data_IF_953090222896
#
_entry.id   IF_953090222896
#
_cell.length_a   1.000
_cell.length_b   1.000
_cell.length_c   1.000
_cell.angle_alpha   90.00
_cell.angle_beta   90.00
_cell.angle_gamma   90.00
#
_symmetry.space_group_name_H-M   'P 1'
#
loop_
_entity.id
_entity.type
_entity.pdbx_description
1 polymer ?
#
# COMPACT_ATOMS: atom_id res chain seq x y z
N UNK A 1 -38.12 5.21 -35.27
CA UNK A 1 -38.67 5.69 -33.58
C UNK A 1 -37.85 4.91 -32.83
N UNK A 2 -36.99 5.03 -31.50
CA UNK A 2 -36.81 3.75 -30.87
C UNK A 2 -38.07 3.28 -30.27
N UNK A 3 -38.00 1.44 -30.67
CA UNK A 3 -39.30 0.64 -29.82
C UNK A 3 -39.25 0.18 -29.33
N UNK A 4 -37.41 -0.42 -28.53
CA UNK A 4 -37.37 -0.70 -27.32
C UNK A 4 -36.48 -0.28 -26.41
N UNK A 5 -36.12 0.16 -25.34
CA UNK A 5 -34.60 0.23 -24.24
C UNK A 5 -34.39 -0.94 -23.82
N UNK A 6 -33.16 -1.25 -23.90
CA UNK A 6 -32.42 -2.65 -23.54
C UNK A 6 -31.57 -1.98 -22.40
N UNK A 7 -32.34 -2.20 -20.76
CA UNK A 7 -30.85 -1.67 -20.03
C UNK A 7 -30.67 -3.61 -19.02
N UNK A 8 -29.14 -2.99 -19.17
CA UNK A 8 -28.14 -4.42 -18.45
C UNK A 8 -27.61 -3.67 -16.69
N UNK A 9 -27.86 -4.17 -15.77
CA UNK A 9 -27.31 -3.95 -14.64
C UNK A 9 -26.39 -5.34 -14.15
N UNK A 10 -25.10 -4.59 -14.20
CA UNK A 10 -24.50 -5.55 -12.69
C UNK A 10 -24.13 -5.15 -11.65
N UNK A 11 -24.97 -6.06 -10.16
CA UNK A 11 -24.34 -5.85 -9.10
C UNK A 11 -23.12 -6.34 -8.53
N UNK A 12 -21.93 -5.88 -8.10
CA UNK A 12 -20.81 -6.21 -7.94
C UNK A 12 -21.03 -6.00 -6.04
N UNK A 13 -20.75 -7.32 -5.22
CA UNK A 13 -20.83 -7.09 -3.54
C UNK A 13 -19.07 -7.16 -3.55
N UNK A 14 -18.96 -5.54 -2.88
CA UNK A 14 -17.25 -5.54 -2.34
C UNK A 14 -17.18 -5.68 -0.83
N UNK A 15 -17.89 -6.29 -0.16
CA UNK A 15 -17.67 -6.59 1.22
C UNK A 15 -18.44 -5.54 1.86
N UNK A 16 -18.44 -5.81 3.49
CA UNK A 16 -18.90 -4.47 4.48
C UNK A 16 -20.02 -3.77 4.20
N UNK A 17 -20.81 -4.87 3.91
CA UNK A 17 -22.13 -4.52 3.39
C UNK A 17 -22.47 -3.10 2.31
N UNK A 18 -21.35 -3.16 2.25
CA UNK A 18 -21.08 -2.09 0.15
C UNK A 18 -21.59 -2.91 -1.07
N UNK A 19 -22.62 -2.34 -2.04
CA UNK A 19 -22.56 -2.83 -3.43
C UNK A 19 -21.74 -1.95 -4.28
N UNK A 20 -21.75 -1.69 -5.88
CA UNK A 20 -21.34 -0.86 -6.47
C UNK A 20 -22.23 -1.75 -8.07
N UNK A 21 -22.77 -0.96 -8.31
CA UNK A 21 -24.10 -1.14 -9.16
C UNK A 21 -23.45 -0.54 -10.80
N UNK A 22 -22.86 -1.02 -11.36
CA UNK A 22 -22.89 -0.60 -13.13
C UNK A 22 -23.93 -0.95 -13.91
N UNK A 23 -24.44 -0.13 -14.72
CA UNK A 23 -25.46 0.13 -15.56
C UNK A 23 -25.26 0.65 -17.07
N UNK A 24 -26.04 0.26 -18.35
CA UNK A 24 -25.99 0.83 -18.99
C UNK A 24 -27.43 0.88 -19.67
N UNK A 25 -27.77 1.42 -20.52
CA UNK A 25 -29.10 1.18 -21.37
C UNK A 25 -28.67 2.30 -22.89
N UNK A 26 -29.32 1.29 -23.74
CA UNK A 26 -29.05 1.25 -25.11
C UNK A 26 -30.81 0.87 -25.82
N UNK A 27 -31.10 2.22 -26.44
CA UNK A 27 -32.37 2.47 -27.28
C UNK A 27 -31.91 1.87 -28.94
N UNK A 28 -33.11 0.69 -28.67
CA UNK A 28 -32.83 0.00 -30.11
C UNK A 28 -34.31 0.38 -31.49
N UNK A 29 -33.41 0.65 -32.06
CA UNK A 29 -34.67 1.12 -33.30
C UNK A 29 -35.03 0.49 -34.26
N UNK A 30 -35.98 0.57 -35.19
CA UNK A 30 -36.29 -0.13 -36.10
C UNK A 30 -35.77 -0.80 -37.35
N UNK A 31 -35.76 -2.07 -37.13
CA UNK A 31 -34.81 -2.94 -38.45
C UNK A 31 -33.23 -3.52 -37.49
N UNK A 32 -33.01 -2.68 -36.15
CA UNK A 32 -32.24 -3.24 -35.71
C UNK A 32 -32.09 -4.79 -35.03
N UNK A 33 -31.26 -5.62 -34.82
CA UNK A 33 -31.20 -6.76 -34.44
C UNK A 33 -31.38 -6.77 -32.79
N UNK A 34 -32.28 -6.79 -32.08
CA UNK A 34 -32.55 -6.50 -30.34
C UNK A 34 -31.29 -7.52 -29.29
N UNK A 35 -30.84 -8.69 -30.40
CA UNK A 35 -30.09 -9.70 -29.64
C UNK A 35 -29.01 -9.58 -29.93
N UNK A 36 -28.43 -8.75 -30.79
CA UNK A 36 -26.87 -7.97 -30.97
C UNK A 36 -26.85 -6.53 -30.47
N UNK A 37 -27.87 -6.19 -29.99
CA UNK A 37 -27.95 -4.94 -28.90
C UNK A 37 -27.89 -5.29 -27.50
N UNK A 38 -28.61 -6.24 -27.33
CA UNK A 38 -28.14 -6.87 -25.57
C UNK A 38 -26.96 -7.44 -25.42
N UNK A 39 -26.77 -8.32 -26.58
CA UNK A 39 -24.79 -8.76 -26.19
C UNK A 39 -24.04 -7.50 -25.89
N UNK A 40 -24.34 -6.46 -26.91
CA UNK A 40 -23.58 -5.62 -26.76
C UNK A 40 -23.37 -4.46 -25.89
N UNK A 41 -24.45 -4.32 -25.01
CA UNK A 41 -24.28 -3.66 -23.76
C UNK A 41 -24.09 -4.84 -22.47
N UNK A 42 -24.41 -5.66 -22.66
CA UNK A 42 -23.37 -6.93 -21.88
C UNK A 42 -22.20 -6.75 -21.49
N UNK A 43 -21.58 -6.78 -22.74
CA UNK A 43 -20.31 -7.19 -23.24
C UNK A 43 -19.46 -5.42 -22.84
N UNK A 44 -20.16 -4.72 -22.51
CA UNK A 44 -20.10 -2.98 -22.59
C UNK A 44 -19.72 -3.58 -20.94
N UNK A 45 -20.76 -3.47 -20.33
CA UNK A 45 -20.38 -3.48 -18.86
C UNK A 45 -19.62 -4.45 -18.09
N UNK A 46 -19.67 -5.55 -18.81
CA UNK A 46 -18.69 -6.54 -18.09
C UNK A 46 -17.20 -6.46 -18.73
N UNK A 47 -16.63 -6.26 -19.59
CA UNK A 47 -15.39 -5.08 -20.06
C UNK A 47 -15.60 -4.22 -18.71
N UNK A 48 -15.85 -3.53 -18.74
CA UNK A 48 -15.61 -2.26 -17.87
C UNK A 48 -15.26 -2.58 -16.66
N UNK A 49 -16.45 -3.38 -15.60
CA UNK A 49 -16.04 -4.40 -15.14
C UNK A 49 -14.57 -4.59 -14.38
N UNK A 50 -14.10 -5.59 -15.90
CA UNK A 50 -12.98 -6.24 -15.77
C UNK A 50 -12.22 -5.55 -15.52
N UNK A 51 -12.26 -4.29 -16.32
CA UNK A 51 -11.15 -2.91 -16.41
C UNK A 51 -11.13 -2.48 -15.23
N UNK A 52 -11.83 -1.99 -14.56
CA UNK A 52 -11.72 -1.17 -12.92
C UNK A 52 -11.33 -2.38 -12.56
N UNK A 53 -11.61 -3.24 -12.18
CA UNK A 53 -11.12 -4.13 -11.37
C UNK A 53 -9.47 -4.23 -11.63
N UNK A 54 -9.29 -4.37 -12.87
CA UNK A 54 -7.63 -4.35 -13.07
C UNK A 54 -7.06 -3.56 -12.37
N UNK A 55 -7.17 -1.89 -12.37
CA UNK A 55 -6.62 -0.97 -12.48
C UNK A 55 -6.73 -0.83 -11.05
N UNK A 56 -7.80 -1.59 -10.37
CA UNK A 56 -7.81 -1.12 -8.67
C UNK A 56 -6.51 -1.79 -8.19
N UNK A 57 -7.02 -3.36 -8.39
CA UNK A 57 -5.66 -4.81 -8.00
C UNK A 57 -3.80 -4.05 -8.65
N UNK A 58 -4.15 -3.34 -9.82
CA UNK A 58 -2.45 -2.89 -10.15
C UNK A 58 -1.98 -1.67 -9.20
N UNK A 59 -3.11 -0.61 -9.23
CA UNK A 59 -2.84 0.37 -7.85
C UNK A 59 -2.53 -0.09 -6.91
N UNK A 60 -3.18 -0.75 -5.88
CA UNK A 60 -2.92 -1.34 -4.27
C UNK A 60 -2.00 -2.04 -4.99
N UNK A 61 -1.15 -2.96 -5.74
CA UNK A 61 0.23 -3.71 -5.69
C UNK A 61 1.40 -2.27 -5.60
N UNK A 62 1.12 -0.96 -6.31
CA UNK A 62 1.76 -0.45 -6.55
C UNK A 62 1.85 0.31 -5.16
N UNK A 63 0.99 0.49 -4.14
CA UNK A 63 0.72 1.19 -3.09
C UNK A 63 1.50 0.63 -1.67
N UNK A 64 1.27 -0.63 -1.88
CA UNK A 64 1.85 -2.03 -1.38
C UNK A 64 3.25 -2.15 -1.10
N UNK A 65 3.71 -1.87 -2.48
CA UNK A 65 5.09 -1.51 -2.41
C UNK A 65 5.82 -0.68 -2.38
N UNK A 66 4.93 0.55 -2.28
CA UNK A 66 5.41 1.52 -1.35
C UNK A 66 5.68 1.82 0.09
N UNK A 67 4.78 1.27 0.51
CA UNK A 67 4.52 0.99 2.46
C UNK A 67 5.18 -0.06 2.35
N UNK A 68 5.69 -1.06 1.78
CA UNK A 68 6.71 -2.12 2.09
C UNK A 68 8.07 -1.41 1.96
N UNK A 69 8.35 -0.16 1.41
CA UNK A 69 9.47 -0.03 1.51
C UNK A 69 9.56 1.08 1.94
N UNK A 70 8.99 2.08 2.92
CA UNK A 70 8.92 2.92 4.16
C UNK A 70 8.71 2.22 5.36
N UNK A 71 8.48 1.01 5.28
CA UNK A 71 8.34 0.13 6.26
C UNK A 71 9.93 -0.78 6.76
N UNK A 72 10.31 -1.38 5.43
CA UNK A 72 12.01 -1.33 5.73
C UNK A 72 12.39 -0.01 6.05
N UNK A 73 12.51 0.94 5.52
CA UNK A 73 13.33 2.07 5.92
C UNK A 73 12.98 2.19 7.25
N UNK A 74 11.92 2.30 7.72
CA UNK A 74 11.67 2.69 9.03
C UNK A 74 12.57 1.61 10.63
N UNK A 75 12.29 0.02 9.87
CA UNK A 75 12.52 -0.95 10.19
C UNK A 75 14.12 -1.09 10.32
N UNK A 76 15.17 -0.27 9.78
CA UNK A 76 16.39 -0.35 9.87
C UNK A 76 16.70 0.59 10.32
N UNK A 77 16.37 1.67 10.33
CA UNK A 77 16.52 2.99 10.83
C UNK A 77 16.29 2.80 12.62
N UNK A 78 15.62 1.83 12.96
CA UNK A 78 14.45 1.75 14.40
C UNK A 78 16.29 0.38 14.68
N UNK A 79 16.33 -0.20 14.03
CA UNK A 79 17.13 -1.16 14.60
C UNK A 79 18.86 -0.83 14.74
N UNK A 80 19.58 0.41 13.55
CA UNK A 80 20.30 0.69 13.97
C UNK A 80 20.64 2.07 15.52
N UNK A 81 19.18 3.01 15.28
CA UNK A 81 18.83 3.06 16.49
C UNK A 81 19.33 2.43 18.14
N UNK A 82 18.55 1.19 17.84
CA UNK A 82 18.96 -0.01 18.82
C UNK A 82 20.66 -0.31 18.72
N UNK A 83 20.91 -0.51 17.85
CA UNK A 83 22.24 -1.28 17.92
C UNK A 83 23.39 -0.16 18.94
N UNK A 84 23.04 1.58 18.25
CA UNK A 84 23.85 2.55 19.04
C UNK A 84 23.22 2.74 20.21
N UNK A 85 22.50 2.51 20.91
CA UNK A 85 22.08 2.04 22.45
C UNK A 85 22.92 1.49 23.38
N UNK A 86 22.91 0.34 22.58
CA UNK A 86 23.31 -0.86 23.50
C UNK A 86 25.01 -0.91 22.98
N UNK A 87 25.77 -0.46 22.44
CA UNK A 87 27.17 -0.11 21.94
C UNK A 87 27.81 1.11 22.94
N UNK A 88 26.94 1.66 23.93
CA UNK A 88 27.84 2.57 25.15
C UNK A 88 28.58 1.24 25.93
N UNK A 89 29.67 1.28 25.87
CA UNK A 89 30.89 0.56 26.50
C UNK A 89 30.22 0.88 27.97
N UNK A 90 30.05 -0.38 29.13
CA UNK A 90 30.26 -0.57 30.50
C UNK A 90 31.31 0.48 30.72
N UNK A 91 30.63 1.12 32.23
CA UNK A 91 32.01 2.28 32.36
C UNK A 91 33.14 1.25 32.99
N UNK A 92 34.25 1.10 32.26
CA UNK A 92 35.37 0.44 32.92
C UNK A 92 35.86 1.19 34.09
N UNK A 93 35.58 -0.18 35.27
CA UNK A 93 35.97 -0.09 36.57
C UNK A 93 37.06 0.48 36.93
N UNK A 94 37.93 0.24 35.91
CA UNK A 94 39.58 1.07 36.36
C UNK A 94 39.87 2.62 35.75
N UNK A 95 39.13 3.24 35.43
CA UNK A 95 38.92 4.38 34.72
C UNK A 95 38.33 5.82 36.14
N UNK A 96 39.04 5.16 37.29
CA UNK A 96 38.50 5.88 38.16
C UNK A 96 39.69 7.03 38.22
N UNK A 97 39.32 8.69 38.32
CA UNK A 97 40.38 9.86 38.33
C UNK A 97 40.60 9.93 39.80
N UNK A 98 41.12 9.21 40.56
CA UNK A 98 41.11 9.45 41.96
C UNK A 98 42.80 8.75 42.35
N UNK A 99 43.86 8.83 40.91
CA UNK A 99 45.46 8.40 41.28
C UNK A 99 46.23 9.55 40.76
N UNK A 100 45.96 10.34 41.59
CA UNK A 100 46.84 11.88 41.81
C UNK A 100 46.82 12.03 43.06
N UNK A 101 48.27 10.48 43.94
CA UNK A 101 48.65 11.47 44.97
C UNK A 101 50.07 11.78 44.41
N UNK A 102 50.37 12.91 44.88
CA UNK A 102 51.84 13.43 44.54
C UNK A 102 52.84 13.09 45.96
N UNK A 103 54.21 13.44 45.36
CA UNK A 103 55.34 13.30 46.03
C UNK A 103 55.89 11.72 46.21
N UNK A 104 57.66 11.55 46.08
CA UNK A 104 58.40 12.49 46.53
C UNK A 104 59.91 12.57 45.20
N UNK A 105 60.45 13.82 45.76
CA UNK A 105 61.57 14.07 44.55
C UNK A 105 62.56 13.58 45.90
N UNK A 106 62.97 12.85 45.08
CA UNK A 106 64.89 12.52 45.89
C UNK A 106 65.51 13.50 45.66
N UNK A 107 65.75 14.00 46.61
CA UNK A 107 67.22 15.13 46.96
C UNK A 107 68.41 14.20 46.45
N UNK A 108 69.36 14.51 45.82
CA UNK A 108 70.92 14.37 46.01
C UNK A 108 71.67 13.79 46.97
N UNK A 109 72.41 12.60 47.39
CA UNK A 109 73.37 12.59 47.87
C UNK A 109 74.54 11.86 47.23
#
# INVERSE_FOLDING_TARGET
MAIKNITYQRVLNLGNYESKRLELSEEVFEGDDAEESISRVMEMVERKIREDTSTKIEDGIRQLRVELRELKKEYETVKSSLETLTTTEEPNPDDIPFNNQPENVTEDF
#
